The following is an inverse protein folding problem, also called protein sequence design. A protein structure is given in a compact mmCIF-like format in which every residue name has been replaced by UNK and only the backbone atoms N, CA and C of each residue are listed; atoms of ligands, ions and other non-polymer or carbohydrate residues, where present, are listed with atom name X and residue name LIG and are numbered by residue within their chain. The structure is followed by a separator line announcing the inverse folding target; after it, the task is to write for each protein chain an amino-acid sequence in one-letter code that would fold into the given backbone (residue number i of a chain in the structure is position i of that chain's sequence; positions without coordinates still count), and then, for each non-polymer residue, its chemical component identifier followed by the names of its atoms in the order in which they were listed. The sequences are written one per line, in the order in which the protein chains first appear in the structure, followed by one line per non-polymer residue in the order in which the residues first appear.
data_IF_974575580898
#
_entry.id   IF_974575580898
#
_cell.length_a   1.000
_cell.length_b   1.000
_cell.length_c   1.000
_cell.angle_alpha   90.00
_cell.angle_beta   90.00
_cell.angle_gamma   90.00
#
_symmetry.space_group_name_H-M   'P 1'
#
loop_
_entity.id
_entity.type
_entity.pdbx_description
1 polymer ?
#
# COMPACT_ATOMS: atom_id res chain seq x y z
N UNK A 1 -2.57 64.36 26.46
CA UNK A 1 -2.46 64.06 25.33
C UNK A 1 -1.96 62.83 25.44
N UNK A 2 -2.57 61.50 25.42
CA UNK A 2 -1.43 60.54 25.91
C UNK A 2 -1.87 59.73 24.59
N UNK A 3 -0.63 59.27 23.98
CA UNK A 3 -1.05 58.62 22.44
C UNK A 3 -1.77 57.14 22.06
N UNK A 4 -2.52 57.53 21.28
CA UNK A 4 -2.70 55.72 20.91
C UNK A 4 -1.61 54.95 19.92
N UNK A 5 -1.52 54.19 20.74
CA UNK A 5 -1.09 52.85 20.29
C UNK A 5 -1.36 52.03 22.00
N UNK A 6 -2.58 50.99 21.35
CA UNK A 6 -3.13 50.26 22.07
C UNK A 6 -4.62 48.80 21.89
N UNK A 7 -4.23 48.81 20.36
CA UNK A 7 -5.27 48.29 19.64
C UNK A 7 -4.58 46.93 19.00
N UNK A 8 -3.40 46.66 19.15
CA UNK A 8 -3.00 45.54 18.32
C UNK A 8 -2.69 43.89 19.03
N UNK A 9 -3.22 44.16 19.98
CA UNK A 9 -3.60 42.13 20.73
C UNK A 9 -4.59 41.81 21.15
N UNK A 10 -5.34 42.16 19.97
CA UNK A 10 -7.21 41.30 19.80
C UNK A 10 -7.21 40.76 18.56
N UNK A 11 -6.31 41.19 17.29
CA UNK A 11 -6.88 40.07 16.06
C UNK A 11 -5.02 39.42 16.10
N UNK A 12 -5.17 38.64 16.98
CA UNK A 12 -4.50 36.91 16.65
C UNK A 12 -6.09 36.38 15.61
N UNK A 13 -4.99 35.97 14.37
CA UNK A 13 -6.13 35.07 13.72
C UNK A 13 -6.42 33.89 14.94
N UNK A 14 -6.95 33.66 15.87
CA UNK A 14 -6.92 32.83 16.16
C UNK A 14 -7.92 31.52 15.13
N UNK A 15 -6.79 30.12 15.09
CA UNK A 15 -7.41 29.13 14.10
C UNK A 15 -8.40 28.42 14.73
N UNK A 16 -9.64 29.03 14.09
CA UNK A 16 -10.82 28.45 13.92
C UNK A 16 -11.85 29.14 13.14
N UNK A 17 -12.50 28.70 11.81
CA UNK A 17 -12.73 27.34 11.56
C UNK A 17 -12.52 27.08 9.90
N UNK A 18 -11.31 25.85 9.47
CA UNK A 18 -11.89 25.42 8.33
C UNK A 18 -12.98 24.56 8.05
N UNK A 19 -14.39 24.98 9.00
CA UNK A 19 -15.92 24.61 9.23
C UNK A 19 -16.56 25.53 7.99
N UNK A 20 -16.04 25.12 6.90
CA UNK A 20 -16.40 25.74 5.03
C UNK A 20 -16.95 24.58 4.33
N UNK A 21 -16.27 23.62 5.02
CA UNK A 21 -18.14 22.53 4.15
C UNK A 21 -18.95 22.77 4.85
N UNK A 22 -19.73 22.98 4.19
CA UNK A 22 -21.05 22.26 4.74
C UNK A 22 -21.25 20.80 5.37
N UNK A 23 -21.14 20.25 6.29
CA UNK A 23 -20.93 19.00 6.28
C UNK A 23 -22.30 18.53 6.89
N UNK A 24 -23.07 18.50 5.58
CA UNK A 24 -24.55 17.45 6.09
C UNK A 24 -24.09 16.35 6.05
N UNK A 25 -24.95 15.61 6.75
CA UNK A 25 -24.04 14.06 7.46
C UNK A 25 -23.69 13.34 6.05
N UNK A 26 -24.29 13.63 5.01
CA UNK A 26 -24.08 12.73 3.95
C UNK A 26 -22.57 13.28 3.26
N UNK A 27 -22.26 14.18 3.07
CA UNK A 27 -20.86 14.71 2.80
C UNK A 27 -19.88 14.14 3.04
N UNK A 28 -20.00 14.18 4.86
CA UNK A 28 -19.07 13.36 5.88
C UNK A 28 -18.93 11.74 5.20
N UNK A 29 -20.32 11.33 5.42
CA UNK A 29 -20.18 9.67 4.99
C UNK A 29 -19.60 9.60 3.43
N UNK A 30 -19.99 10.34 2.57
CA UNK A 30 -19.59 10.22 0.93
C UNK A 30 -17.84 10.63 1.37
N UNK A 31 -17.06 11.15 1.94
CA UNK A 31 -15.64 11.62 2.13
C UNK A 31 -15.28 10.00 2.87
N UNK A 32 -15.99 9.63 3.76
CA UNK A 32 -15.13 8.44 4.07
C UNK A 32 -15.06 7.24 3.54
N UNK A 33 -16.17 7.27 3.14
CA UNK A 33 -16.16 6.18 1.92
C UNK A 33 -14.89 6.32 0.70
N UNK A 34 -14.87 7.35 0.02
CA UNK A 34 -14.05 7.52 -1.14
C UNK A 34 -12.28 7.37 -0.34
N UNK A 35 -11.96 7.77 1.19
CA UNK A 35 -10.99 7.66 1.31
C UNK A 35 -10.65 6.07 1.62
N UNK A 36 -11.69 5.45 2.44
CA UNK A 36 -11.56 3.98 2.62
C UNK A 36 -11.65 3.17 1.17
N UNK A 37 -12.33 3.30 -0.20
CA UNK A 37 -12.50 2.56 -1.19
C UNK A 37 -11.09 3.09 -1.90
N UNK A 38 -10.45 4.46 -1.99
CA UNK A 38 -8.89 4.41 -1.91
C UNK A 38 -8.14 3.87 -1.34
N UNK A 39 -8.03 3.70 0.04
CA UNK A 39 -7.50 2.83 0.72
C UNK A 39 -7.27 1.12 0.32
N UNK A 40 -8.26 1.15 0.35
CA UNK A 40 -8.12 -0.57 -0.23
C UNK A 40 -8.14 -1.25 -1.80
N UNK A 41 -7.78 0.22 -2.54
CA UNK A 41 -7.37 0.05 -4.00
C UNK A 41 -6.07 -0.20 -3.54
N UNK A 42 -4.92 1.02 -3.18
CA UNK A 42 -4.03 1.00 -3.20
C UNK A 42 -3.19 -0.19 -2.16
N UNK A 43 -3.70 -0.36 -1.00
CA UNK A 43 -3.69 -1.83 -0.33
C UNK A 43 -3.40 -3.81 -1.62
N UNK A 44 -4.69 -3.36 -2.19
CA UNK A 44 -4.63 -4.67 -2.96
C UNK A 44 -3.26 -3.81 -4.00
N UNK A 45 -3.38 -3.07 -4.54
CA UNK A 45 -2.05 -2.47 -5.62
C UNK A 45 -0.68 -3.25 -4.90
N UNK A 46 -0.40 -2.47 -3.66
CA UNK A 46 1.13 -3.18 -3.08
C UNK A 46 0.89 -4.76 -2.85
N UNK A 47 -0.12 -5.24 -2.64
CA UNK A 47 0.10 -7.12 -2.50
C UNK A 47 0.13 -7.76 -3.66
N UNK A 48 -0.07 -7.03 -4.68
CA UNK A 48 0.00 -7.17 -6.29
C UNK A 48 1.38 -7.30 -6.65
N UNK A 49 2.01 -5.95 -6.52
CA UNK A 49 3.54 -5.71 -6.49
C UNK A 49 4.37 -6.80 -5.65
N UNK A 50 3.95 -7.06 -4.44
CA UNK A 50 5.04 -8.12 -4.07
C UNK A 50 5.06 -9.59 -4.75
N UNK A 51 3.47 -9.96 -4.60
CA UNK A 51 3.44 -10.90 -5.45
C UNK A 51 4.03 -11.16 -6.98
N UNK A 52 4.29 -10.12 -7.37
CA UNK A 52 5.07 -10.12 -8.92
C UNK A 52 6.57 -10.13 -8.27
N UNK A 53 7.20 -9.68 -7.14
CA UNK A 53 8.20 -9.67 -7.14
C UNK A 53 8.23 -10.99 -6.69
N UNK A 54 8.06 -11.51 -5.82
CA UNK A 54 7.72 -13.01 -5.53
C UNK A 54 7.57 -13.99 -6.67
N UNK A 55 7.47 -13.60 -7.11
CA UNK A 55 7.47 -14.13 -9.07
C UNK A 55 9.04 -14.29 -9.69
N UNK A 56 9.24 -12.82 -9.97
CA UNK A 56 10.63 -12.90 -9.93
C UNK A 56 11.51 -13.50 -9.47
N UNK A 57 11.86 -13.13 -8.35
CA UNK A 57 12.17 -14.03 -7.10
C UNK A 57 12.40 -15.66 -7.50
N UNK A 58 11.14 -16.25 -7.58
CA UNK A 58 11.01 -17.46 -8.14
C UNK A 58 11.66 -17.65 -9.32
N UNK A 59 11.54 -17.03 -10.43
CA UNK A 59 12.00 -16.96 -11.43
C UNK A 59 14.09 -17.54 -11.52
N UNK A 60 14.59 -16.59 -10.88
CA UNK A 60 16.02 -16.51 -10.26
C UNK A 60 16.43 -17.67 -9.69
N UNK A 61 15.40 -18.27 -8.63
CA UNK A 61 15.53 -19.34 -8.16
C UNK A 61 15.47 -20.56 -9.05
N UNK A 62 14.35 -20.42 -10.78
CA UNK A 62 14.36 -21.83 -11.08
C UNK A 62 12.88 -22.47 -10.64
N UNK A 63 11.93 -22.05 -10.03
CA UNK A 63 10.92 -22.37 -9.24
C UNK A 63 9.71 -22.05 -9.73
N UNK A 64 10.10 -21.02 -10.97
CA UNK A 64 8.57 -20.63 -11.35
C UNK A 64 7.95 -21.42 -11.81
N UNK A 65 6.58 -21.26 -11.68
CA UNK A 65 5.49 -22.10 -12.34
C UNK A 65 5.26 -23.41 -11.43
N UNK A 66 5.86 -23.93 -10.29
CA UNK A 66 5.52 -24.49 -9.18
C UNK A 66 4.55 -24.14 -8.15
N UNK A 67 3.84 -24.84 -7.91
CA UNK A 67 2.50 -24.57 -6.74
C UNK A 67 3.67 -24.55 -5.30
N UNK A 68 3.69 -23.40 -4.53
CA UNK A 68 4.05 -23.37 -3.54
C UNK A 68 3.60 -24.60 -2.36
N UNK A 69 2.51 -25.14 -2.22
CA UNK A 69 1.95 -25.73 -1.46
C UNK A 69 1.71 -27.00 -1.09
N UNK A 70 1.67 -27.41 -3.06
CA UNK A 70 1.97 -29.03 -3.34
C UNK A 70 3.32 -29.25 -4.29
N UNK A 71 3.48 -28.28 -4.70
CA UNK A 71 4.39 -28.52 -5.56
C UNK A 71 4.36 -28.94 -7.28
N UNK A 72 3.06 -29.19 -7.01
CA UNK A 72 2.74 -29.14 -8.71
C UNK A 72 2.86 -28.32 -9.49
N UNK A 73 2.99 -28.19 -10.74
CA UNK A 73 3.17 -27.28 -12.16
C UNK A 73 1.81 -26.48 -12.10
N UNK A 74 1.80 -25.20 -12.00
CA UNK A 74 0.81 -24.60 -12.48
C UNK A 74 0.52 -24.62 -13.86
N UNK A 75 -0.92 -24.78 -14.43
CA UNK A 75 -1.08 -24.92 -15.65
C UNK A 75 -0.58 -23.29 -16.49
N UNK A 76 -0.47 -23.41 -17.77
CA UNK A 76 0.62 -22.72 -18.57
C UNK A 76 -0.44 -21.68 -18.74
N UNK A 77 -1.89 -22.06 -18.61
CA UNK A 77 -2.75 -21.09 -19.28
C UNK A 77 -3.12 -19.88 -18.09
N UNK A 78 -3.14 -20.32 -16.99
CA UNK A 78 -3.25 -19.46 -15.54
C UNK A 78 -1.85 -18.28 -15.58
N UNK A 79 -0.81 -18.87 -15.97
CA UNK A 79 0.97 -18.27 -15.62
C UNK A 79 0.35 -17.08 -16.98
N UNK A 80 0.00 -17.55 -18.22
CA UNK A 80 -0.26 -16.48 -19.00
C UNK A 80 -1.51 -15.23 -18.79
N UNK A 81 -2.59 -15.82 -18.12
CA UNK A 81 -3.44 -15.34 -17.54
C UNK A 81 -3.17 -14.08 -16.22
N UNK A 82 -2.38 -14.69 -15.41
CA UNK A 82 -1.77 -14.10 -13.77
C UNK A 82 -0.72 -14.50 -13.51
N UNK A 83 0.52 -13.50 -14.48
CA UNK A 83 2.46 -14.34 -14.06
C UNK A 83 2.64 -14.68 -12.70
N UNK A 84 1.69 -13.90 -11.94
CA UNK A 84 1.62 -13.85 -10.70
C UNK A 84 1.58 -14.78 -9.81
N UNK A 85 0.87 -16.08 -10.26
CA UNK A 85 0.24 -17.18 -9.18
C UNK A 85 1.02 -17.58 -8.76
N UNK A 86 0.87 -17.92 -7.35
CA UNK A 86 1.67 -18.87 -6.66
C UNK A 86 1.19 -20.65 -6.65
N UNK A 87 -0.21 -20.82 -7.00
CA UNK A 87 -1.02 -21.48 -6.32
C UNK A 87 -1.57 -21.99 -7.83
N UNK A 88 -2.32 -23.17 -7.69
CA UNK A 88 -2.81 -24.29 -8.52
C UNK A 88 -4.60 -23.21 -8.50
N UNK A 89 -4.84 -23.29 -9.01
CA UNK A 89 -6.56 -22.92 -9.05
C UNK A 89 -7.01 -24.27 -7.71
N UNK A 90 -6.78 -24.87 -7.40
CA UNK A 90 -7.55 -26.23 -6.37
C UNK A 90 -7.13 -25.87 -5.56
N UNK A 91 -5.41 -25.65 -5.36
CA UNK A 91 -5.01 -25.20 -4.11
C UNK A 91 -5.33 -23.96 -3.38
N UNK A 92 -5.27 -22.88 -4.29
CA UNK A 92 -5.99 -21.36 -4.42
C UNK A 92 -7.36 -21.63 -3.71
N UNK A 93 -8.46 -22.39 -3.94
CA UNK A 93 -9.34 -22.75 -3.71
C UNK A 93 -9.85 -23.15 -2.35
N UNK A 94 -8.59 -24.18 -1.92
CA UNK A 94 -8.72 -25.07 -0.89
C UNK A 94 -8.15 -23.35 0.06
N UNK A 95 -7.62 -22.69 -0.19
CA UNK A 95 -7.00 -21.69 0.66
C UNK A 95 -7.37 -20.69 1.11
N UNK A 96 -8.89 -19.95 0.18
CA UNK A 96 -9.77 -19.41 0.29
C UNK A 96 -10.88 -19.85 1.29
N UNK A 97 -10.97 -21.03 1.25
CA UNK A 97 -11.84 -21.72 1.95
C UNK A 97 -11.08 -21.94 3.61
N UNK A 98 -10.17 -22.32 3.85
CA UNK A 98 -9.45 -22.24 5.21
C UNK A 98 -9.20 -21.14 6.03
N UNK A 99 -8.33 -19.82 5.45
CA UNK A 99 -7.64 -18.94 5.37
C UNK A 99 -8.75 -17.55 5.16
N UNK A 100 -9.63 -17.58 4.12
CA UNK A 100 -10.48 -16.33 3.68
C UNK A 100 -9.42 -15.80 2.77
N UNK A 101 -10.09 -14.62 2.94
CA UNK A 101 -8.93 -13.95 1.61
C UNK A 101 -7.90 -13.00 2.51
N UNK A 102 -7.42 -13.90 3.40
CA UNK A 102 -5.87 -13.55 4.20
C UNK A 102 -4.74 -13.31 2.77
N UNK A 103 -4.05 -11.74 3.10
CA UNK A 103 -3.33 -12.11 1.98
C UNK A 103 -2.27 -12.56 2.15
N UNK A 104 -0.99 -13.13 1.48
CA UNK A 104 0.14 -13.31 1.51
C UNK A 104 1.29 -12.77 1.91
N UNK A 105 1.34 -11.66 1.68
CA UNK A 105 2.02 -10.26 2.20
C UNK A 105 2.01 -10.65 3.47
N UNK A 106 3.25 -10.71 4.51
CA UNK A 106 3.60 -10.78 5.80
C UNK A 106 2.32 -9.38 6.42
N UNK A 107 2.29 -9.54 7.75
CA UNK A 107 1.92 -7.75 8.13
C UNK A 107 2.98 -6.69 8.57
N UNK A 108 4.03 -7.72 8.90
CA UNK A 108 5.02 -6.78 9.16
C UNK A 108 5.76 -6.01 8.61
N UNK A 109 5.77 -6.34 7.31
CA UNK A 109 6.30 -5.82 6.06
C UNK A 109 5.51 -4.31 5.54
N UNK A 110 6.14 -2.88 6.35
CA UNK A 110 5.90 -1.76 6.07
C UNK A 110 6.03 -1.35 4.54
N UNK A 111 5.47 -0.66 4.02
CA UNK A 111 5.69 -0.29 2.54
C UNK A 111 5.87 -1.26 1.13
N UNK A 112 6.89 -0.68 0.17
CA UNK A 112 7.38 -0.86 -1.01
C UNK A 112 8.69 -1.28 -0.46
N UNK A 113 8.81 -1.87 0.57
CA UNK A 113 10.45 -1.98 1.11
C UNK A 113 10.98 -3.87 1.26
N UNK A 114 10.08 -4.38 0.53
CA UNK A 114 10.36 -6.11 0.43
C UNK A 114 11.13 -6.97 -0.97
N UNK A 115 12.52 -6.12 -0.95
CA UNK A 115 12.68 -6.97 -2.36
C UNK A 115 14.71 -6.61 -2.08
N UNK A 116 15.43 -6.14 -1.47
CA UNK A 116 16.89 -6.23 -1.55
C UNK A 116 17.58 -7.30 0.07
N UNK A 117 16.54 -8.66 0.24
CA UNK A 117 17.87 -9.00 0.82
C UNK A 117 19.01 -9.65 0.17
N UNK A 118 20.07 -9.06 -0.08
CA UNK A 118 21.71 -8.92 -0.11
C UNK A 118 22.39 -7.82 -0.25
N UNK A 119 23.16 -8.24 0.48
CA UNK A 119 24.29 -7.10 0.84
C UNK A 119 25.10 -6.96 -0.36
N UNK A 120 24.24 -5.58 -1.62
CA UNK A 120 25.10 -5.49 -2.37
C UNK A 120 25.19 -3.91 -1.76
N UNK A 121 26.19 -3.12 -1.82
CA UNK A 121 27.01 -1.94 -0.93
C UNK A 121 26.56 -0.72 -1.95
N UNK A 122 25.81 -0.95 -3.19
CA UNK A 122 25.47 0.11 -3.82
C UNK A 122 24.01 0.82 -4.12
N UNK A 123 23.25 0.18 -2.55
CA UNK A 123 21.90 1.50 -2.92
C UNK A 123 22.20 2.63 -2.67
N UNK A 124 21.95 3.15 -3.41
CA UNK A 124 21.57 4.56 -3.62
C UNK A 124 20.67 4.86 -2.67
N UNK A 125 20.63 5.48 -1.01
CA UNK A 125 19.46 6.27 -0.39
C UNK A 125 19.78 7.87 -0.98
N UNK A 126 18.28 8.02 -1.48
CA UNK A 126 17.94 9.53 -1.98
C UNK A 126 17.82 9.99 -0.71
N UNK A 127 19.03 10.44 -0.56
CA UNK A 127 18.73 11.81 -0.09
C UNK A 127 17.79 12.97 -0.39
N UNK A 128 16.97 13.13 0.59
CA UNK A 128 16.03 14.32 0.52
C UNK A 128 17.32 15.26 1.34
N UNK A 129 17.47 16.06 0.13
CA UNK A 129 18.21 17.06 0.39
C UNK A 129 16.97 17.90 0.87
N UNK A 130 16.99 18.32 1.82
CA UNK A 130 15.98 19.89 2.52
C UNK A 130 16.63 21.30 2.02
N UNK A 131 16.07 21.30 1.08
CA UNK A 131 16.18 22.69 0.42
C UNK A 131 15.40 23.57 1.66
N UNK A 132 15.79 23.99 2.78
CA UNK A 132 15.75 25.15 3.06
C UNK A 132 16.15 26.59 2.37
N UNK A 133 15.29 26.98 1.74
CA UNK A 133 15.20 28.30 1.56
C UNK A 133 13.70 29.28 2.13
#
# INVERSE_FOLDING_TARGET
MSGMTRDTIRNAPEGSEASGSGQHQGDAGSDAYDRDFALSVLAKEQDALYEIEQALYRIKKGTYGNCEISGHKIPIARLEAIPFARLTVEEQANWEKEYGNRRFRPSDEVGFSGGIPQEDEDSVTVSLDDDDD
#
